data_IF_220071995292
#
_entry.id   IF_220071995292
#
_cell.length_a   1.000
_cell.length_b   1.000
_cell.length_c   1.000
_cell.angle_alpha   90.00
_cell.angle_beta   90.00
_cell.angle_gamma   90.00
#
_symmetry.space_group_name_H-M   'P 1'
#
loop_
_entity.id
_entity.type
_entity.pdbx_description
1 polymer ?
#
# COMPACT_ATOMS: atom_id res chain seq x y z
N UNK A 1 -16.06 26.50 21.81
CA UNK A 1 -14.71 26.13 21.00
C UNK A 1 -14.35 24.84 21.01
N UNK A 2 -13.93 24.23 22.31
CA UNK A 2 -13.80 22.60 21.75
C UNK A 2 -14.96 21.50 21.38
N UNK A 3 -15.67 22.23 21.07
CA UNK A 3 -17.19 20.99 20.71
C UNK A 3 -16.93 21.17 19.18
N UNK A 4 -16.98 21.99 18.50
CA UNK A 4 -16.09 22.08 17.18
C UNK A 4 -15.31 21.29 16.77
N UNK A 5 -14.20 21.46 17.51
CA UNK A 5 -12.82 20.67 17.48
C UNK A 5 -12.77 19.30 17.38
N UNK A 6 -14.00 18.56 18.62
CA UNK A 6 -14.09 17.25 18.47
C UNK A 6 -14.87 16.98 17.47
N UNK A 7 -15.85 17.41 16.89
CA UNK A 7 -16.68 17.30 15.78
C UNK A 7 -16.04 17.03 14.75
N UNK A 8 -14.98 17.94 14.57
CA UNK A 8 -14.07 17.92 12.74
C UNK A 8 -12.83 16.84 13.24
N UNK A 9 -12.17 16.49 14.09
CA UNK A 9 -11.51 15.15 14.33
C UNK A 9 -12.22 14.42 13.64
N UNK A 10 -13.36 13.75 14.63
CA UNK A 10 -14.81 12.67 14.44
C UNK A 10 -14.87 12.71 13.00
N UNK A 11 -15.23 13.62 12.22
CA UNK A 11 -16.13 13.77 11.04
C UNK A 11 -14.84 13.44 10.23
N UNK A 12 -13.48 14.27 10.24
CA UNK A 12 -12.09 13.62 9.54
C UNK A 12 -11.25 11.96 9.36
N UNK A 13 -11.33 11.76 10.70
CA UNK A 13 -11.46 10.43 11.31
C UNK A 13 -12.32 9.53 10.74
N UNK A 14 -13.46 9.58 10.52
CA UNK A 14 -14.26 9.03 9.85
C UNK A 14 -14.55 9.29 8.46
N UNK A 15 -14.08 9.97 7.66
CA UNK A 15 -13.72 9.70 6.01
C UNK A 15 -12.34 9.65 5.46
N UNK A 16 -11.42 9.79 6.55
CA UNK A 16 -10.27 9.26 6.47
C UNK A 16 -10.33 7.74 6.23
N UNK A 17 -10.76 6.86 7.57
CA UNK A 17 -10.99 5.20 7.93
C UNK A 17 -11.56 4.83 6.76
N UNK A 18 -12.81 5.40 6.32
CA UNK A 18 -14.07 5.11 5.02
C UNK A 18 -12.97 5.36 3.99
N UNK A 19 -12.46 5.72 3.53
CA UNK A 19 -11.25 6.10 2.24
C UNK A 19 -10.10 5.10 2.47
N UNK A 20 -9.32 4.75 3.68
CA UNK A 20 -8.45 3.96 3.32
C UNK A 20 -9.33 2.11 3.61
N UNK A 21 -10.52 2.09 3.86
CA UNK A 21 -11.03 0.86 3.99
C UNK A 21 -11.74 0.73 2.10
N UNK A 22 -11.97 1.81 1.23
CA UNK A 22 -12.16 1.99 0.31
C UNK A 22 -11.01 1.59 -0.64
N UNK A 23 -10.12 1.94 -0.42
CA UNK A 23 -8.72 2.04 -0.54
C UNK A 23 -8.28 0.43 -1.03
N UNK A 24 -8.08 -0.16 0.74
CA UNK A 24 -7.86 -1.27 0.81
C UNK A 24 -8.52 -2.50 -0.41
N UNK A 25 -9.69 -1.98 -0.21
CA UNK A 25 -11.07 -2.81 -1.34
C UNK A 25 -10.72 -2.99 -2.86
N UNK A 26 -10.01 -1.81 -3.04
CA UNK A 26 -10.37 -1.67 -4.29
C UNK A 26 -8.91 -1.76 -4.93
N UNK A 27 -7.72 -2.02 -4.17
CA UNK A 27 -6.46 -2.63 -4.51
C UNK A 27 -6.21 -4.05 -4.33
N UNK A 28 -7.03 -4.14 -3.21
CA UNK A 28 -7.53 -6.05 -3.53
C UNK A 28 -7.97 -6.47 -4.74
N UNK A 29 -9.16 -5.55 -5.27
CA UNK A 29 -9.68 -5.93 -6.55
C UNK A 29 -8.60 -5.84 -7.42
N UNK A 30 -8.39 -4.45 -8.13
CA UNK A 30 -7.30 -4.35 -8.77
C UNK A 30 -5.94 -5.26 -8.72
N UNK A 31 -5.22 -5.68 -7.69
CA UNK A 31 -4.30 -6.12 -7.39
C UNK A 31 -4.60 -7.82 -7.96
N UNK A 32 -5.64 -8.50 -7.50
CA UNK A 32 -6.03 -10.33 -7.72
C UNK A 32 -5.91 -10.21 -9.40
N UNK A 33 -6.33 -9.72 -9.97
CA UNK A 33 -6.53 -10.05 -11.48
C UNK A 33 -4.83 -9.62 -12.11
N UNK A 34 -4.95 -8.34 -12.13
CA UNK A 34 -3.13 -7.78 -12.63
C UNK A 34 -1.87 -8.12 -12.38
N UNK A 35 -1.89 -8.45 -10.90
CA UNK A 35 -1.15 -8.68 -10.20
C UNK A 35 -0.54 -10.05 -10.18
N UNK A 36 -1.67 -10.80 -10.51
CA UNK A 36 -1.56 -12.20 -11.51
C UNK A 36 -1.23 -12.74 -12.74
N UNK A 37 -2.00 -11.75 -13.39
CA UNK A 37 -1.03 -11.54 -15.23
C UNK A 37 0.18 -11.20 -15.38
N UNK A 38 0.56 -10.38 -14.34
CA UNK A 38 1.87 -8.94 -14.13
C UNK A 38 3.15 -10.68 -13.56
N UNK A 39 2.54 -11.39 -12.55
CA UNK A 39 3.40 -12.22 -12.20
C UNK A 39 3.64 -13.36 -13.45
N UNK A 40 2.68 -13.93 -13.83
CA UNK A 40 2.59 -14.66 -14.75
C UNK A 40 3.41 -14.37 -15.65
N UNK A 41 3.35 -13.30 -16.05
CA UNK A 41 4.10 -12.43 -17.24
C UNK A 41 5.41 -12.29 -17.26
N UNK A 42 5.84 -11.79 -15.94
CA UNK A 42 7.48 -11.82 -15.37
C UNK A 42 8.02 -13.22 -15.16
N UNK A 43 7.05 -14.16 -14.77
CA UNK A 43 7.95 -15.62 -14.26
C UNK A 43 8.24 -16.37 -15.99
N UNK A 44 7.56 -15.96 -16.95
CA UNK A 44 7.72 -16.52 -18.21
C UNK A 44 8.71 -16.45 -18.75
N UNK A 45 9.66 -15.77 -18.33
CA UNK A 45 10.63 -15.18 -18.69
C UNK A 45 11.72 -14.66 -17.94
N UNK A 46 12.68 -15.39 -17.25
CA UNK A 46 13.88 -15.08 -16.25
C UNK A 46 14.62 -13.85 -16.60
N UNK A 47 14.72 -13.18 -17.30
CA UNK A 47 15.16 -11.95 -17.98
C UNK A 47 14.76 -11.16 -17.24
N UNK A 48 13.40 -11.22 -18.02
CA UNK A 48 12.60 -9.46 -17.38
C UNK A 48 11.91 -9.84 -16.45
N UNK A 49 11.79 -10.72 -15.70
CA UNK A 49 11.52 -11.09 -14.39
C UNK A 49 12.89 -10.56 -12.91
N UNK A 50 14.07 -10.90 -13.66
CA UNK A 50 15.62 -9.70 -12.91
C UNK A 50 14.98 -8.32 -13.31
N UNK A 51 14.88 -7.86 -14.52
CA UNK A 51 14.86 -6.38 -14.87
C UNK A 51 13.76 -5.85 -14.12
N UNK A 52 12.79 -6.28 -14.12
CA UNK A 52 11.12 -5.80 -12.96
C UNK A 52 11.73 -5.85 -12.04
N UNK A 53 12.03 -6.78 -10.86
CA UNK A 53 12.79 -6.85 -9.68
C UNK A 53 13.65 -5.87 -9.27
N UNK A 54 14.36 -5.63 -9.78
CA UNK A 54 15.67 -4.56 -9.98
C UNK A 54 15.02 -3.41 -9.86
N UNK A 55 14.35 -2.92 -10.82
CA UNK A 55 13.37 -1.87 -11.04
C UNK A 55 12.19 -0.93 -9.64
N UNK A 56 11.47 -2.54 -9.49
CA UNK A 56 11.02 -2.24 -8.47
C UNK A 56 11.64 -1.93 -6.93
N UNK A 57 12.59 -2.59 -6.33
CA UNK A 57 13.70 -2.67 -5.49
C UNK A 57 14.44 -1.45 -5.39
N UNK A 58 14.57 -0.77 -6.89
CA UNK A 58 15.34 0.65 -7.00
C UNK A 58 14.50 1.60 -6.64
N UNK A 59 13.03 1.37 -6.95
CA UNK A 59 11.82 2.41 -6.85
C UNK A 59 11.98 2.34 -5.27
N UNK A 60 12.01 1.32 -4.58
CA UNK A 60 11.14 0.54 -3.38
C UNK A 60 12.50 1.97 -2.37
N UNK A 61 13.63 1.28 -3.11
CA UNK A 61 14.93 1.88 -2.23
C UNK A 61 14.76 3.27 -1.98
N UNK A 62 14.03 3.70 -0.72
CA UNK A 62 13.90 5.26 -0.29
C UNK A 62 14.08 4.63 1.65
N UNK A 63 14.45 5.40 1.83
CA UNK A 63 14.58 5.55 3.26
C UNK A 63 13.59 5.62 3.46
N UNK A 64 12.22 6.15 3.49
CA UNK A 64 10.83 6.78 3.99
C UNK A 64 10.02 5.51 3.66
N UNK A 65 10.43 4.66 2.38
CA UNK A 65 9.77 3.34 1.77
C UNK A 65 9.84 2.53 3.20
N UNK A 66 11.40 2.07 3.54
CA UNK A 66 11.36 1.83 4.83
C UNK A 66 11.10 1.91 5.96
N UNK A 67 10.98 3.22 6.29
CA UNK A 67 10.27 3.75 7.64
C UNK A 67 8.57 3.33 8.06
N UNK A 68 7.66 3.51 5.96
CA UNK A 68 6.48 3.20 6.70
C UNK A 68 6.19 1.42 6.60
N UNK A 69 7.18 0.53 6.07
CA UNK A 69 7.17 -0.68 6.34
C UNK A 69 7.57 -1.16 8.01
N UNK A 70 8.32 -0.25 8.27
CA UNK A 70 8.88 -0.73 9.71
C UNK A 70 7.39 -0.25 10.65
N UNK A 71 7.25 0.74 10.55
CA UNK A 71 5.83 1.20 11.50
C UNK A 71 4.21 0.30 10.80
N UNK A 72 4.36 -0.10 9.56
CA UNK A 72 3.50 -1.36 9.30
C UNK A 72 3.59 -3.08 9.87
N UNK A 73 4.83 -2.82 10.43
CA UNK A 73 5.24 -4.10 10.83
C UNK A 73 5.13 -4.24 12.30
N UNK A 74 5.62 -2.78 12.86
CA UNK A 74 5.08 -2.81 14.59
C UNK A 74 3.66 -2.54 14.57
N UNK A 75 2.84 -2.15 13.88
CA UNK A 75 1.12 -1.86 13.89
C UNK A 75 0.57 -3.33 14.07
N UNK A 76 1.06 -4.17 13.00
CA UNK A 76 0.82 -5.61 12.78
C UNK A 76 1.33 -6.59 13.95
N UNK A 77 2.07 -5.83 15.03
CA UNK A 77 2.30 -6.85 16.08
C UNK A 77 2.99 -7.91 15.57
N UNK A 78 4.40 -7.64 14.38
CA UNK A 78 4.72 -8.76 14.22
C UNK A 78 6.67 -8.11 14.56
#
# INVERSE_FOLDING_TARGET
MYLKIILQLIGGLGLFLYGMEHMSTSMQKIAGSKLKKILASLTNNRIFGILVGIIITALVQSSSVSTVMTIGFVNASL
#
